data_IF_627279825459
#
_entry.id   IF_627279825459
#
_cell.length_a   1.000
_cell.length_b   1.000
_cell.length_c   1.000
_cell.angle_alpha   90.00
_cell.angle_beta   90.00
_cell.angle_gamma   90.00
#
_symmetry.space_group_name_H-M   'P 1'
#
loop_
_entity.id
_entity.type
_entity.pdbx_description
1 polymer ?
#
# COMPACT_ATOMS: atom_id res chain seq x y z
N UNK A 1 18.72 2.12 -6.67
CA UNK A 1 18.64 3.08 -7.57
C UNK A 1 16.75 3.96 -8.25
N UNK A 2 16.08 2.15 -8.75
CA UNK A 2 14.89 2.68 -9.14
C UNK A 2 13.66 2.89 -8.24
N UNK A 3 14.34 2.53 -7.03
CA UNK A 3 13.12 2.60 -6.02
C UNK A 3 12.88 4.54 -5.54
N UNK A 4 14.34 4.40 -5.66
CA UNK A 4 14.19 6.22 -4.71
C UNK A 4 13.99 7.48 -5.98
N UNK A 5 14.16 6.85 -6.95
CA UNK A 5 13.46 7.57 -8.37
C UNK A 5 11.58 7.73 -7.69
N UNK A 6 11.19 6.33 -7.88
CA UNK A 6 9.51 6.52 -7.66
C UNK A 6 8.98 7.17 -6.58
N UNK A 7 10.33 6.96 -5.63
CA UNK A 7 9.59 7.70 -3.68
C UNK A 7 9.53 9.09 -4.18
N UNK A 8 11.04 9.82 -5.00
CA UNK A 8 11.21 11.25 -5.43
C UNK A 8 9.83 11.42 -6.23
N UNK A 9 9.49 10.57 -6.82
CA UNK A 9 8.31 11.18 -8.42
C UNK A 9 7.15 11.02 -7.56
N UNK A 10 6.91 10.83 -6.49
CA UNK A 10 5.76 10.24 -5.16
C UNK A 10 5.49 11.74 -4.74
N UNK A 11 6.57 11.88 -4.18
CA UNK A 11 6.81 13.11 -3.23
C UNK A 11 6.71 14.09 -3.95
N UNK A 12 7.21 14.52 -4.90
CA UNK A 12 6.75 15.63 -5.82
C UNK A 12 5.52 15.66 -6.59
N UNK A 13 4.64 14.54 -6.43
CA UNK A 13 3.41 14.36 -6.74
C UNK A 13 2.26 14.77 -5.61
N UNK A 14 2.69 14.47 -4.78
CA UNK A 14 2.09 15.10 -3.56
C UNK A 14 2.34 16.06 -2.89
N UNK A 15 3.35 16.71 -3.42
CA UNK A 15 4.06 18.48 -3.50
C UNK A 15 2.72 19.33 -4.12
N UNK A 16 3.22 18.75 -5.27
CA UNK A 16 1.98 19.21 -6.72
C UNK A 16 0.71 19.27 -6.13
N UNK A 17 0.18 18.15 -6.06
CA UNK A 17 -1.45 18.32 -5.71
C UNK A 17 -1.52 19.02 -4.48
N UNK A 18 -1.12 19.36 -3.48
CA UNK A 18 -0.87 19.81 -2.39
C UNK A 18 -1.12 21.76 -2.83
N UNK A 19 0.39 21.83 -4.06
CA UNK A 19 0.17 23.35 -3.81
C UNK A 19 -0.94 23.87 -5.28
N UNK A 20 -1.53 23.00 -6.02
CA UNK A 20 -2.58 23.32 -6.45
C UNK A 20 -4.17 23.25 -5.77
N UNK A 21 -3.92 22.27 -4.67
CA UNK A 21 -4.83 22.17 -4.02
C UNK A 21 -5.38 23.43 -3.04
N UNK A 22 -4.16 23.78 -2.71
CA UNK A 22 -4.26 25.23 -1.74
C UNK A 22 -4.54 26.67 -3.09
N UNK A 23 -3.61 26.48 -3.59
CA UNK A 23 -3.61 27.28 -4.92
C UNK A 23 -5.70 27.92 -5.03
N UNK A 24 -6.20 26.88 -5.61
CA UNK A 24 -7.39 26.29 -5.72
C UNK A 24 -8.72 26.65 -5.11
N UNK A 25 -8.31 26.59 -3.96
CA UNK A 25 -9.27 26.27 -2.72
C UNK A 25 -8.79 26.49 -1.53
N UNK A 26 -8.38 27.95 -0.65
CA UNK A 26 -8.37 27.85 0.65
C UNK A 26 -8.86 27.47 1.25
N UNK A 27 -9.93 27.14 1.51
CA UNK A 27 -10.91 26.80 2.77
C UNK A 27 -10.68 25.01 2.71
N UNK A 28 -9.99 24.67 1.82
CA UNK A 28 -9.75 23.01 1.91
C UNK A 28 -8.53 22.88 2.48
N UNK A 29 -7.36 24.01 3.12
CA UNK A 29 -6.28 23.62 4.23
C UNK A 29 -7.17 23.21 5.52
N UNK A 30 -8.38 23.87 5.93
CA UNK A 30 -8.78 23.02 7.01
C UNK A 30 -9.17 21.36 7.34
N UNK A 31 -9.71 21.31 6.24
CA UNK A 31 -10.11 19.87 6.35
C UNK A 31 -8.82 19.04 5.94
N UNK A 32 -7.79 19.14 5.07
CA UNK A 32 -6.73 19.17 4.90
C UNK A 32 -5.96 18.95 6.53
N UNK A 33 -5.83 19.82 7.28
CA UNK A 33 -5.11 20.05 8.54
C UNK A 33 -6.07 18.93 9.21
N UNK A 34 -6.83 18.72 9.21
CA UNK A 34 -7.88 17.61 10.19
C UNK A 34 -7.52 16.04 9.31
N UNK A 35 -7.19 16.12 7.94
CA UNK A 35 -6.65 14.78 6.96
C UNK A 35 -5.74 13.80 7.71
N UNK A 36 -4.87 15.00 7.76
CA UNK A 36 -3.19 14.78 8.05
C UNK A 36 -2.85 14.20 9.01
N UNK A 37 -3.01 14.42 10.38
CA UNK A 37 -3.10 13.67 11.58
C UNK A 37 -3.59 12.57 11.25
N UNK A 38 -4.54 12.07 10.85
CA UNK A 38 -5.04 11.31 10.70
C UNK A 38 -4.88 9.99 9.35
N UNK A 39 -4.34 10.70 8.42
CA UNK A 39 -3.66 10.24 8.04
C UNK A 39 -2.14 9.50 8.05
N UNK A 40 -0.93 10.15 8.75
CA UNK A 40 0.14 9.74 9.49
C UNK A 40 -0.10 9.05 10.58
N UNK A 41 -1.28 8.68 11.90
CA UNK A 41 -1.76 7.88 12.31
C UNK A 41 -1.33 6.23 11.42
N UNK A 42 -2.40 6.81 10.48
CA UNK A 42 -2.37 5.20 9.30
C UNK A 42 -1.05 4.96 9.02
N UNK A 43 -0.58 5.86 8.78
CA UNK A 43 1.03 5.20 8.18
C UNK A 43 1.45 4.76 8.46
N UNK A 44 1.48 5.34 10.13
CA UNK A 44 2.60 4.79 11.23
C UNK A 44 2.02 3.56 11.45
N UNK A 45 0.98 3.06 11.87
CA UNK A 45 0.30 2.11 12.06
C UNK A 45 0.64 0.77 10.79
N UNK A 46 0.60 1.22 9.82
CA UNK A 46 0.88 0.40 8.56
C UNK A 46 2.46 0.50 7.90
N UNK A 47 2.68 1.21 8.52
CA UNK A 47 4.77 1.05 8.57
C UNK A 47 5.08 0.15 9.58
N UNK A 48 4.31 -0.15 10.97
CA UNK A 48 4.71 -1.18 11.69
C UNK A 48 4.47 -2.57 11.42
N UNK A 49 3.34 -2.73 10.66
CA UNK A 49 2.73 -4.35 10.61
C UNK A 49 3.27 -4.38 9.65
N UNK A 50 3.39 -3.71 8.14
CA UNK A 50 3.81 -4.29 6.76
C UNK A 50 5.14 -4.42 7.17
N UNK A 51 6.09 -4.54 7.78
CA UNK A 51 7.29 -4.58 8.26
C UNK A 51 7.86 -6.34 8.28
N UNK A 52 7.48 -6.51 9.59
CA UNK A 52 7.53 -7.70 9.63
C UNK A 52 6.76 -8.75 9.17
N UNK A 53 5.85 -8.36 8.38
CA UNK A 53 4.60 -9.15 7.27
C UNK A 53 5.17 -9.67 6.28
N UNK A 54 6.18 -8.60 5.45
CA UNK A 54 7.18 -8.31 4.48
C UNK A 54 8.57 -9.65 4.68
N UNK A 55 8.97 -9.43 6.26
CA UNK A 55 9.92 -10.32 6.60
C UNK A 55 9.42 -11.66 6.50
N UNK A 56 8.34 -11.93 7.13
CA UNK A 56 7.54 -13.45 6.74
C UNK A 56 7.14 -14.00 5.48
N UNK A 57 7.02 -12.76 4.22
CA UNK A 57 6.54 -13.17 3.61
C UNK A 57 8.27 -13.71 2.56
N UNK A 58 9.29 -12.84 2.37
CA UNK A 58 10.88 -12.99 2.42
C UNK A 58 11.16 -14.76 2.71
N UNK A 59 10.58 -14.62 3.98
CA UNK A 59 10.97 -16.04 4.66
C UNK A 59 10.51 -17.32 4.41
N UNK A 60 9.03 -17.21 3.99
CA UNK A 60 8.69 -18.15 3.53
C UNK A 60 8.71 -18.91 1.97
N UNK A 61 9.16 -17.48 0.93
CA UNK A 61 9.17 -17.83 -0.21
C UNK A 61 10.66 -18.29 -0.25
N UNK A 62 11.58 -18.21 0.49
CA UNK A 62 12.64 -19.09 0.16
C UNK A 62 13.29 -20.35 0.14
N UNK A 63 12.48 -21.41 0.77
CA UNK A 63 11.97 -22.70 1.06
C UNK A 63 11.67 -23.23 -0.53
N UNK A 64 10.87 -22.85 -0.76
CA UNK A 64 10.06 -22.87 -2.20
C UNK A 64 10.96 -22.85 -3.25
N UNK A 65 11.94 -22.00 -3.55
CA UNK A 65 12.94 -21.97 -4.59
C UNK A 65 13.93 -23.21 -4.14
N UNK A 66 14.64 -23.16 -2.89
CA UNK A 66 15.21 -24.11 -2.43
C UNK A 66 14.83 -25.98 -2.70
N UNK A 67 14.02 -25.95 -2.64
CA UNK A 67 13.09 -26.88 -2.33
C UNK A 67 13.21 -27.43 -3.91
N UNK A 68 12.55 -26.62 -4.98
CA UNK A 68 12.81 -26.84 -6.22
C UNK A 68 13.84 -26.78 -6.89
N UNK A 69 14.95 -26.55 -6.63
CA UNK A 69 16.41 -26.38 -6.94
C UNK A 69 16.63 -27.62 -6.39
N UNK A 70 16.62 -28.64 -5.54
CA UNK A 70 16.95 -29.54 -5.13
C UNK A 70 16.19 -30.66 -5.75
N UNK A 71 15.01 -30.13 -6.15
CA UNK A 71 13.84 -31.54 -6.56
C UNK A 71 14.63 -31.51 -8.29
N UNK A 72 15.32 -30.47 -9.06
CA UNK A 72 16.05 -29.84 -10.43
C UNK A 72 17.28 -30.96 -9.84
N UNK A 73 18.14 -31.26 -9.10
CA UNK A 73 19.48 -31.41 -8.92
C UNK A 73 19.23 -32.94 -8.92
N UNK A 74 17.96 -33.45 -7.69
CA UNK A 74 17.86 -34.95 -8.02
C UNK A 74 16.60 -35.62 -8.37
N UNK A 75 16.40 -35.11 -9.82
CA UNK A 75 14.94 -35.12 -10.66
C UNK A 75 15.32 -36.38 -11.04
N UNK A 76 16.41 -37.26 -11.74
CA UNK A 76 17.16 -38.81 -11.63
C UNK A 76 16.89 -39.69 -10.72
N UNK A 77 16.94 -39.20 -9.66
CA UNK A 77 16.79 -40.39 -8.47
C UNK A 77 15.54 -40.38 -7.71
N UNK A 78 14.32 -39.11 -7.84
CA UNK A 78 13.77 -39.63 -7.17
C UNK A 78 12.79 -39.53 -8.35
N UNK A 79 12.84 -40.20 -9.64
CA UNK A 79 11.91 -40.50 -10.54
C UNK A 79 12.73 -42.02 -10.95
N UNK A 80 13.81 -42.69 -10.32
CA UNK A 80 13.88 -44.03 -10.06
C UNK A 80 13.45 -44.65 -8.53
N UNK A 81 13.07 -44.09 -7.93
CA UNK A 81 12.32 -44.06 -6.57
C UNK A 81 11.21 -44.49 -6.75
N UNK A 82 10.46 -43.51 -7.53
CA UNK A 82 8.75 -43.21 -7.79
C UNK A 82 8.32 -42.29 -6.80
N UNK A 83 9.18 -41.82 -5.90
CA UNK A 83 8.87 -40.83 -5.09
C UNK A 83 8.31 -39.33 -4.95
N UNK A 84 7.86 -39.39 -6.61
CA UNK A 84 7.62 -37.98 -7.11
C UNK A 84 6.49 -37.33 -6.51
N UNK A 85 5.41 -38.25 -5.78
CA UNK A 85 4.04 -37.42 -4.61
C UNK A 85 4.57 -36.62 -3.51
N UNK A 86 5.45 -37.59 -3.22
CA UNK A 86 6.33 -37.08 -1.93
C UNK A 86 7.03 -35.74 -2.09
N UNK A 87 7.41 -35.62 -3.00
CA UNK A 87 8.31 -34.13 -3.19
C UNK A 87 7.01 -33.42 -3.75
N UNK A 88 6.16 -33.62 -4.55
CA UNK A 88 5.34 -32.54 -4.62
C UNK A 88 4.42 -32.06 -4.02
N UNK A 89 4.06 -32.54 -2.84
CA UNK A 89 2.64 -32.44 -1.52
C UNK A 89 3.83 -31.48 -0.59
N UNK A 90 5.23 -31.81 -0.53
CA UNK A 90 5.82 -31.02 0.00
C UNK A 90 6.33 -29.89 -0.48
N UNK A 91 6.34 -29.51 -1.60
CA UNK A 91 6.52 -28.83 -2.23
C UNK A 91 5.29 -27.66 -2.62
N UNK A 92 3.68 -28.27 -2.59
CA UNK A 92 2.83 -27.48 -2.20
C UNK A 92 2.11 -27.20 -0.99
N UNK A 93 2.92 -27.76 0.02
CA UNK A 93 2.92 -27.03 1.34
C UNK A 93 3.66 -25.78 1.57
N UNK A 94 4.64 -25.43 0.98
CA UNK A 94 5.58 -24.38 1.28
C UNK A 94 5.15 -23.52 0.18
N UNK A 95 4.48 -23.69 -1.36
CA UNK A 95 3.98 -22.86 -1.69
C UNK A 95 2.75 -22.15 -0.86
N UNK A 96 1.75 -23.00 -0.42
CA UNK A 96 0.73 -22.84 0.68
C UNK A 96 1.20 -21.93 1.43
N UNK A 97 1.93 -22.02 2.13
CA UNK A 97 2.45 -21.06 3.11
C UNK A 97 3.11 -19.81 2.78
N UNK A 98 3.71 -19.77 1.63
CA UNK A 98 4.19 -18.44 0.76
C UNK A 98 3.13 -17.60 0.54
N UNK A 99 1.93 -18.40 -0.64
CA UNK A 99 1.18 -17.43 -1.22
C UNK A 99 -0.13 -16.93 0.29
N UNK A 100 -0.06 -17.39 1.45
CA UNK A 100 -0.54 -17.47 2.86
C UNK A 100 -0.16 -16.12 2.99
N UNK A 101 1.39 -15.98 3.28
CA UNK A 101 2.05 -14.72 3.43
C UNK A 101 1.68 -13.66 2.76
N UNK A 102 1.92 -13.71 1.30
CA UNK A 102 1.74 -13.03 0.41
C UNK A 102 0.54 -12.47 0.24
N UNK A 103 -0.59 -13.45 0.45
CA UNK A 103 -2.15 -12.73 0.46
C UNK A 103 -2.61 -12.25 1.44
N UNK A 104 -1.70 -11.92 2.94
CA UNK A 104 -1.85 -11.47 4.01
C UNK A 104 -1.29 -10.17 3.87
N UNK A 105 0.11 -9.68 2.92
CA UNK A 105 0.69 -8.73 2.68
C UNK A 105 -0.50 -7.90 1.77
N UNK A 106 -0.29 -8.63 1.28
CA UNK A 106 -2.02 -7.45 0.26
C UNK A 106 -3.08 -7.18 0.86
N UNK A 107 -3.78 -8.10 1.69
CA UNK A 107 -4.92 -7.67 2.52
C UNK A 107 -4.43 -6.46 3.27
N UNK A 108 -2.95 -6.45 4.16
CA UNK A 108 -2.60 -5.06 4.33
C UNK A 108 -2.80 -4.18 4.24
N UNK A 109 -2.27 -3.99 2.66
CA UNK A 109 -2.63 -2.90 1.42
C UNK A 109 -4.04 -2.35 1.38
N UNK A 110 -4.68 -3.40 1.33
CA UNK A 110 -5.76 -2.89 1.01
C UNK A 110 -6.61 -2.20 2.03
N UNK A 111 -6.24 -2.66 3.24
CA UNK A 111 -6.75 -2.26 4.33
C UNK A 111 -6.77 -0.85 4.40
N UNK A 112 -5.00 -0.50 4.09
CA UNK A 112 -4.35 1.05 4.61
C UNK A 112 -5.52 1.92 3.19
N UNK A 113 -5.24 1.50 1.86
CA UNK A 113 -6.18 2.14 1.41
C UNK A 113 -7.50 2.19 1.38
N UNK A 114 -8.55 1.30 1.85
CA UNK A 114 -9.47 1.65 2.61
C UNK A 114 -9.51 2.68 3.50
N UNK A 115 -8.60 2.91 4.43
CA UNK A 115 -9.00 3.83 5.13
C UNK A 115 -8.65 5.10 5.19
N UNK A 116 -7.23 4.99 4.29
CA UNK A 116 -7.43 6.50 3.36
C UNK A 116 -8.30 6.83 2.99
N UNK A 117 -9.13 5.98 2.17
CA UNK A 117 -10.00 6.55 1.20
C UNK A 117 -11.16 7.13 1.89
N UNK A 118 -11.87 6.49 3.34
CA UNK A 118 -13.01 6.97 4.01
C UNK A 118 -12.17 8.06 4.74
N UNK A 119 -11.01 8.40 5.12
CA UNK A 119 -10.67 10.11 5.99
C UNK A 119 -10.96 10.85 4.84
N UNK A 120 -10.12 10.41 3.29
CA UNK A 120 -10.79 11.22 2.04
C UNK A 120 -12.03 11.93 2.18
N UNK A 121 -13.33 10.82 2.51
CA UNK A 121 -14.03 10.94 2.09
C UNK A 121 -15.19 11.61 3.61
N UNK A 122 -14.54 11.53 4.42
CA UNK A 122 -15.24 11.95 5.57
C UNK A 122 -14.06 13.69 5.89
N UNK A 123 -13.43 14.07 5.42
CA UNK A 123 -13.08 15.47 5.05
C UNK A 123 -13.93 16.06 4.10
N UNK A 124 -14.22 15.40 3.08
CA UNK A 124 -14.50 16.17 1.65
C UNK A 124 -16.37 16.35 2.37
N UNK A 125 -17.24 15.12 3.47
CA UNK A 125 -18.30 15.56 3.89
C UNK A 125 -18.07 16.55 4.67
N UNK A 126 -17.27 16.45 5.33
CA UNK A 126 -17.19 18.09 6.55
C UNK A 126 -17.13 19.00 5.50
N UNK A 127 -16.21 19.54 4.63
CA UNK A 127 -16.01 20.66 3.69
C UNK A 127 -17.42 20.82 2.98
N UNK A 128 -18.27 20.26 2.42
CA UNK A 128 -19.61 20.04 1.59
C UNK A 128 -20.43 20.51 2.80
N UNK A 129 -20.58 20.30 4.12
CA UNK A 129 -21.30 20.64 4.77
C UNK A 129 -20.92 21.76 5.28
N UNK A 130 -19.79 22.28 5.80
CA UNK A 130 -19.72 24.29 5.45
C UNK A 130 -19.80 24.30 4.36
N UNK A 131 -20.00 23.95 3.15
CA UNK A 131 -20.09 24.74 2.36
C UNK A 131 -21.86 25.52 2.40
N UNK A 132 -22.45 24.76 2.75
CA UNK A 132 -23.89 24.81 3.04
C UNK A 132 -24.22 26.20 3.73
N UNK A 133 -22.93 26.39 4.56
CA UNK A 133 -22.95 27.99 5.10
C UNK A 133 -22.86 28.86 4.14
N UNK A 134 -22.41 28.97 3.05
CA UNK A 134 -22.36 29.92 2.09
C UNK A 134 -21.30 30.07 1.16
N UNK A 135 -20.75 29.06 1.20
CA UNK A 135 -19.72 28.76 -0.05
C UNK A 135 -20.46 28.40 -1.86
N UNK A 136 -19.84 29.08 -2.63
CA UNK A 136 -20.33 28.64 -3.73
C UNK A 136 -20.12 27.04 -4.56
N UNK A 137 -21.12 27.04 -5.13
CA UNK A 137 -21.13 25.44 -5.39
C UNK A 137 -19.74 25.49 -5.88
N UNK A 138 -19.30 26.23 -6.90
CA UNK A 138 -18.57 26.19 -7.53
C UNK A 138 -17.01 25.51 -7.32
N UNK A 139 -16.82 26.20 -5.94
CA UNK A 139 -15.65 25.81 -4.99
C UNK A 139 -15.83 24.43 -4.51
N UNK A 140 -16.97 24.08 -4.38
CA UNK A 140 -17.67 22.86 -3.57
C UNK A 140 -16.74 21.60 -4.32
N UNK A 141 -17.33 21.73 -6.09
CA UNK A 141 -16.87 20.90 -7.12
C UNK A 141 -15.54 21.30 -7.26
N UNK A 142 -14.54 22.04 -7.21
CA UNK A 142 -13.38 22.23 -7.17
C UNK A 142 -12.95 21.40 -6.12
N UNK A 143 -13.33 21.51 -4.50
CA UNK A 143 -12.98 20.84 -3.98
C UNK A 143 -13.25 19.33 -4.10
N UNK A 144 -14.17 19.10 -4.52
CA UNK A 144 -14.15 17.20 -4.56
C UNK A 144 -13.35 16.68 -5.86
N UNK A 145 -12.73 17.91 -6.80
CA UNK A 145 -11.77 17.28 -8.09
C UNK A 145 -10.77 16.96 -7.32
N UNK A 146 -10.01 18.30 -6.24
CA UNK A 146 -8.79 17.86 -5.96
C UNK A 146 -8.29 17.11 -4.61
N UNK A 147 -9.43 16.93 -3.86
CA UNK A 147 -9.24 16.12 -2.68
C UNK A 147 -8.89 14.48 -2.88
N UNK A 148 -9.59 13.59 -3.86
CA UNK A 148 -9.50 12.48 -4.01
C UNK A 148 -7.79 12.57 -4.78
N UNK A 149 -7.51 13.16 -5.90
CA UNK A 149 -5.96 13.07 -6.09
C UNK A 149 -5.22 13.09 -4.50
N UNK A 150 -5.51 13.76 -4.02
CA UNK A 150 -4.17 14.15 -2.47
C UNK A 150 -4.62 12.83 -1.51
N UNK A 151 -5.85 12.19 -1.20
CA UNK A 151 -5.45 11.07 -0.88
C UNK A 151 -5.47 9.78 -1.31
N UNK A 152 -4.92 9.61 -2.54
CA UNK A 152 -4.37 8.93 -3.32
C UNK A 152 -2.55 8.77 -3.53
N UNK A 153 -2.68 10.36 -3.05
CA UNK A 153 -0.70 10.39 -3.35
C UNK A 153 -0.67 10.14 -2.07
N UNK A 154 -1.06 10.28 -1.16
CA UNK A 154 -0.83 10.32 0.50
C UNK A 154 -0.60 8.51 0.44
N UNK A 155 -1.46 7.67 0.20
CA UNK A 155 -1.03 6.58 0.04
C UNK A 155 -0.26 5.70 -0.90
N UNK A 156 -0.17 6.33 -1.76
CA UNK A 156 1.21 6.37 -2.42
C UNK A 156 2.59 6.22 -1.91
N UNK A 157 2.53 7.68 -1.40
CA UNK A 157 3.76 8.26 -0.52
C UNK A 157 4.41 6.85 0.65
N UNK A 158 3.00 6.50 1.12
CA UNK A 158 3.44 6.10 2.31
C UNK A 158 3.95 4.71 2.00
N UNK A 159 3.17 4.09 0.97
CA UNK A 159 3.78 3.23 -0.06
C UNK A 159 5.06 3.12 -0.24
N UNK A 160 5.11 3.92 -0.77
CA UNK A 160 6.94 4.11 -1.68
C UNK A 160 8.09 4.03 -0.15
N UNK A 161 7.18 5.24 0.55
CA UNK A 161 8.37 5.06 2.02
C UNK A 161 8.61 3.86 2.33
N UNK A 162 7.54 2.78 2.97
CA UNK A 162 7.59 1.67 3.31
C UNK A 162 8.72 0.37 2.14
N UNK A 163 8.22 0.82 0.99
CA UNK A 163 9.57 0.31 0.08
C UNK A 163 11.14 0.75 0.11
N UNK A 164 11.61 1.86 0.67
CA UNK A 164 12.72 2.25 0.86
C UNK A 164 12.95 1.62 2.12
N UNK A 165 12.65 1.59 3.03
CA UNK A 165 13.18 1.22 4.56
C UNK A 165 13.22 -0.47 4.25
N UNK A 166 13.07 -1.17 3.22
CA UNK A 166 13.35 -2.69 3.26
C UNK A 166 14.28 -3.21 2.14
N UNK A 167 15.05 -2.00 1.91
CA UNK A 167 16.54 -2.16 1.24
C UNK A 167 17.58 -2.18 2.25
#
# INVERSE_FOLDING_TARGET
MVGVVRFGDMLLALIGVVVVTVYAVPSLLIAMALALPLSLRLAYSFLSLSQPLKHYEAATRSPVYSHFAEALAGLIVIRAYGRQPLFLARLHHDMDESNRAHYYLWLTNYYLSMRAAVAGATALAVTLQAARGGIDAAVAGLALTYALPFSQAVVFSIRSHAELELR
#
